data_IF_367884182675
#
_entry.id   IF_367884182675
#
_cell.length_a   1.000
_cell.length_b   1.000
_cell.length_c   1.000
_cell.angle_alpha   90.00
_cell.angle_beta   90.00
_cell.angle_gamma   90.00
#
_symmetry.space_group_name_H-M   'P 1'
#
loop_
_entity.id
_entity.type
_entity.pdbx_description
1 polymer ?
#
# COMPACT_ATOMS: atom_id res chain seq x y z
N UNK A 1 21.56 17.86 6.89
CA UNK A 1 19.78 17.64 6.33
C UNK A 1 19.63 16.56 6.43
N UNK A 2 19.01 15.22 7.06
CA UNK A 2 18.60 14.34 6.91
C UNK A 2 18.06 14.07 5.64
N UNK A 3 17.72 13.16 4.40
CA UNK A 3 17.44 12.86 3.34
C UNK A 3 15.85 12.45 3.85
N UNK A 4 15.07 13.24 2.93
CA UNK A 4 13.60 13.12 2.99
C UNK A 4 13.32 11.56 2.88
N UNK A 5 13.52 11.06 1.79
CA UNK A 5 13.78 10.08 1.61
C UNK A 5 14.30 8.86 2.95
N UNK A 6 15.51 9.30 3.31
CA UNK A 6 15.83 8.18 4.48
C UNK A 6 15.06 8.36 5.93
N UNK A 7 14.43 9.55 5.99
CA UNK A 7 13.65 9.57 7.03
C UNK A 7 12.17 8.89 6.99
N UNK A 8 11.38 9.02 5.70
CA UNK A 8 10.45 7.58 5.72
C UNK A 8 10.94 6.38 5.39
N UNK A 9 11.97 5.92 5.48
CA UNK A 9 12.42 4.59 5.55
C UNK A 9 12.65 4.41 6.54
N UNK A 10 13.26 5.24 7.42
CA UNK A 10 13.42 4.26 8.95
C UNK A 10 12.14 4.19 9.79
N UNK A 11 11.36 5.33 9.37
CA UNK A 11 9.93 5.73 9.72
C UNK A 11 8.79 4.33 9.64
N UNK A 12 9.25 3.97 8.14
CA UNK A 12 8.18 2.82 8.05
C UNK A 12 8.94 1.40 8.06
N UNK A 13 9.97 1.29 9.30
CA UNK A 13 10.24 0.31 9.43
C UNK A 13 9.07 -0.32 10.58
N UNK A 14 8.56 0.86 11.52
CA UNK A 14 7.34 0.58 12.37
C UNK A 14 6.12 0.26 11.58
N UNK A 15 5.62 -0.98 12.05
CA UNK A 15 4.63 -1.54 11.51
C UNK A 15 3.52 -0.45 11.56
N UNK A 16 3.61 -0.05 13.09
CA UNK A 16 2.15 1.09 13.10
C UNK A 16 1.74 1.95 12.18
N UNK A 17 3.32 2.81 12.20
CA UNK A 17 3.69 4.19 11.07
C UNK A 17 3.12 3.62 9.60
N UNK A 18 3.59 2.25 8.92
CA UNK A 18 3.75 2.19 8.00
C UNK A 18 2.35 1.77 7.69
N UNK A 19 1.03 0.98 8.13
CA UNK A 19 -0.33 1.12 8.50
C UNK A 19 -0.57 2.24 7.95
N UNK A 20 -0.78 3.67 9.25
CA UNK A 20 -1.03 4.67 9.00
C UNK A 20 -0.44 5.22 7.50
N UNK A 21 -0.05 4.81 6.97
CA UNK A 21 1.01 5.47 5.84
C UNK A 21 0.14 4.67 4.94
N UNK A 22 0.22 3.60 4.57
CA UNK A 22 -0.73 2.62 3.47
C UNK A 22 -1.92 3.18 3.63
N UNK A 23 -2.87 3.41 4.67
CA UNK A 23 -4.20 3.28 4.93
C UNK A 23 -4.57 5.06 4.81
N UNK A 24 -3.60 5.74 4.75
CA UNK A 24 -3.68 7.20 4.40
C UNK A 24 -3.24 7.72 3.06
N UNK A 25 -2.78 7.07 1.81
CA UNK A 25 -2.29 6.99 0.95
C UNK A 25 -3.68 6.08 -0.17
N UNK A 26 -4.24 4.54 0.58
CA UNK A 26 -5.45 4.09 0.12
C UNK A 26 -6.56 5.08 -0.06
N UNK A 27 -6.47 6.20 1.61
CA UNK A 27 -7.78 6.74 1.43
C UNK A 27 -7.89 8.16 0.32
N UNK A 28 -7.00 8.33 -0.49
CA UNK A 28 -6.77 9.17 -1.24
C UNK A 28 -6.43 8.60 -2.25
N UNK A 29 -6.68 7.40 -2.60
CA UNK A 29 -6.78 6.66 -3.78
C UNK A 29 -8.13 6.52 -4.06
N UNK A 30 -8.93 6.65 -2.69
CA UNK A 30 -10.50 5.88 -2.79
C UNK A 30 -11.17 7.30 -3.08
N UNK A 31 -10.44 8.64 -2.63
CA UNK A 31 -11.51 9.69 -3.21
C UNK A 31 -10.90 9.94 -4.44
N UNK A 32 -10.05 10.23 -5.00
CA UNK A 32 -9.60 10.53 -6.50
C UNK A 32 -9.40 9.29 -7.81
N UNK A 33 -9.15 8.43 -7.16
CA UNK A 33 -8.99 7.13 -8.45
C UNK A 33 -7.30 7.00 -8.90
N UNK A 34 -6.62 7.95 -8.31
CA UNK A 34 -5.11 7.71 -8.65
C UNK A 34 -4.40 6.63 -7.66
N UNK A 35 -4.56 5.45 -8.53
CA UNK A 35 -3.72 4.50 -7.70
C UNK A 35 -2.34 4.67 -7.65
N UNK A 36 -1.51 5.19 -8.64
CA UNK A 36 -0.05 5.71 -8.32
C UNK A 36 0.33 6.01 -7.32
N UNK A 37 -0.31 6.89 -6.42
CA UNK A 37 0.28 6.82 -5.04
C UNK A 37 0.37 6.03 -4.14
N UNK A 38 -0.69 5.17 -4.14
CA UNK A 38 -0.83 4.16 -3.06
C UNK A 38 0.51 2.80 -3.59
N UNK A 39 0.43 2.56 -4.72
CA UNK A 39 1.65 1.79 -5.32
C UNK A 39 2.65 2.03 -5.10
N UNK A 40 3.28 3.47 -5.29
CA UNK A 40 4.60 4.28 -4.80
C UNK A 40 4.65 3.87 -3.49
N UNK A 41 3.24 4.15 -2.35
CA UNK A 41 3.44 3.78 -0.87
C UNK A 41 3.68 2.23 -0.63
N UNK A 42 2.79 1.71 -0.98
CA UNK A 42 3.44 -0.01 -1.03
C UNK A 42 5.24 -0.49 -0.87
N UNK A 43 5.76 0.53 -2.14
CA UNK A 43 6.93 -0.13 -2.60
C UNK A 43 7.96 0.93 -1.59
N UNK A 44 7.29 2.19 -0.83
CA UNK A 44 8.21 2.43 0.09
C UNK A 44 8.34 1.94 0.97
N UNK A 45 7.23 1.54 1.80
CA UNK A 45 7.15 0.30 2.68
C UNK A 45 7.95 -1.33 2.57
N UNK A 46 8.00 -1.62 1.40
CA UNK A 46 8.62 -2.68 1.34
C UNK A 46 10.56 -2.06 1.02
N UNK A 47 10.90 -1.34 0.13
CA UNK A 47 12.03 -0.81 0.76
C UNK A 47 12.61 -0.81 2.16
N UNK A 48 12.15 -0.25 3.48
CA UNK A 48 11.91 0.03 4.56
C UNK A 48 12.08 -1.69 4.94
N UNK A 49 11.62 -2.31 4.93
CA UNK A 49 11.07 -3.62 5.10
C UNK A 49 12.14 -4.52 5.45
N UNK A 50 13.00 -4.59 4.56
CA UNK A 50 14.04 -5.50 3.66
C UNK A 50 14.05 -5.44 1.81
N UNK A 51 13.68 -4.45 1.40
CA UNK A 51 13.86 -4.37 0.49
C UNK A 51 12.48 -5.20 -1.11
N UNK A 52 12.70 -4.74 -2.27
CA UNK A 52 11.80 -5.41 -3.02
C UNK A 52 12.25 -6.81 -3.57
N UNK A 53 13.49 -7.08 -3.25
CA UNK A 53 14.20 -8.46 -3.11
C UNK A 53 12.97 -9.77 -1.92
N UNK A 54 13.48 -9.02 -1.11
CA UNK A 54 12.75 -9.28 0.41
C UNK A 54 11.45 -9.79 -0.04
N UNK A 55 10.59 -8.26 -0.55
CA UNK A 55 9.10 -8.87 -0.55
C UNK A 55 9.11 -9.57 -1.51
N UNK A 56 9.13 -9.80 -3.11
CA UNK A 56 9.48 -11.06 -3.54
C UNK A 56 9.10 -12.09 -3.52
N UNK A 57 10.47 -12.60 -2.73
CA UNK A 57 10.20 -14.04 -2.42
C UNK A 57 9.15 -14.27 -1.29
N UNK A 58 9.13 -13.24 -0.50
CA UNK A 58 7.91 -13.81 0.51
C UNK A 58 6.08 -13.77 -0.16
N UNK A 59 6.14 -12.92 -1.26
CA UNK A 59 5.30 -12.77 -1.93
C UNK A 59 5.13 -13.85 -2.95
N UNK A 60 6.17 -14.83 -3.21
CA UNK A 60 6.05 -16.02 -3.94
C UNK A 60 5.99 -15.13 -5.58
N UNK A 61 6.52 -14.13 -5.96
CA UNK A 61 6.68 -13.24 -6.95
C UNK A 61 7.82 -13.05 -7.66
N UNK A 62 8.19 -13.14 -9.03
CA UNK A 62 8.97 -12.87 -9.35
C UNK A 62 9.33 -11.09 -9.26
N UNK A 63 10.93 -10.86 -9.21
CA UNK A 63 10.85 -9.22 -9.24
C UNK A 63 10.49 -8.61 -10.25
N UNK A 64 10.78 -8.66 -11.63
CA UNK A 64 10.09 -8.11 -12.87
C UNK A 64 8.47 -7.62 -12.97
N UNK A 65 8.00 -8.76 -12.15
CA UNK A 65 6.23 -9.06 -11.94
C UNK A 65 5.84 -7.64 -10.71
N UNK A 66 7.17 -7.77 -9.84
CA UNK A 66 6.57 -6.69 -8.48
C UNK A 66 6.77 -6.19 -8.53
N UNK A 67 7.90 -5.37 -9.65
CA UNK A 67 8.27 -4.21 -9.93
C UNK A 67 7.39 -3.53 -11.00
N UNK A 68 6.91 -4.02 -12.10
CA UNK A 68 5.78 -3.78 -12.65
C UNK A 68 4.58 -3.80 -12.26
N UNK A 69 4.16 -4.59 -10.93
CA UNK A 69 3.03 -4.40 -10.68
C UNK A 69 2.88 -3.00 -9.63
N UNK A 70 4.08 -2.76 -8.83
CA UNK A 70 4.67 -1.67 -7.54
C UNK A 70 4.76 -0.19 -9.08
N UNK A 71 4.64 -0.32 -10.44
CA UNK A 71 5.12 0.87 -10.82
C UNK A 71 3.91 1.80 -11.12
N UNK A 72 4.53 3.23 -11.29
CA UNK A 72 3.09 4.09 -11.62
C UNK A 72 2.00 3.39 -13.04
N UNK A 73 2.44 2.71 -13.69
CA UNK A 73 1.08 2.20 -14.85
C UNK A 73 0.37 0.64 -14.18
N UNK A 74 1.22 0.79 -12.85
CA UNK A 74 0.88 -0.65 -12.22
C UNK A 74 -0.69 -0.49 -12.13
N UNK A 75 -1.05 -1.93 -12.20
CA UNK A 75 -2.75 -2.48 -11.93
C UNK A 75 -2.81 -3.45 -11.62
N UNK A 76 -2.37 -3.79 -10.27
CA UNK A 76 -2.51 -5.51 -9.42
C UNK A 76 -3.48 -6.00 -9.61
N UNK A 77 -4.06 -7.06 -9.72
CA UNK A 77 -5.25 -7.50 -9.79
C UNK A 77 -5.69 -7.90 -8.27
N UNK A 78 -6.66 -7.93 -7.48
CA UNK A 78 -7.08 -8.06 -5.82
C UNK A 78 -6.17 -8.89 -5.29
N UNK A 79 -6.07 -10.09 -6.46
CA UNK A 79 -5.14 -11.40 -5.58
C UNK A 79 -3.81 -11.16 -5.61
N UNK A 80 -3.03 -10.39 -6.18
CA UNK A 80 -1.34 -9.92 -5.92
C UNK A 80 -1.59 -8.35 -4.71
N UNK A 81 -2.33 -8.05 -5.08
CA UNK A 81 -2.58 -7.03 -4.18
C UNK A 81 -2.59 -7.83 -2.65
N UNK A 82 -3.45 -8.48 -2.41
CA UNK A 82 -3.45 -9.58 -1.10
C UNK A 82 -1.91 -9.58 -1.06
N UNK A 83 -1.56 -10.85 -1.72
CA UNK A 83 -0.43 -11.46 -1.55
C UNK A 83 0.68 -10.47 -1.08
N UNK A 84 1.02 -9.08 -1.90
CA UNK A 84 1.39 -8.08 -1.95
C UNK A 84 1.44 -7.69 0.20
N UNK A 85 0.28 -7.27 0.39
CA UNK A 85 0.09 -6.98 1.35
C UNK A 85 0.12 -7.53 2.76
N UNK A 86 -0.19 -8.98 2.40
CA UNK A 86 -0.04 -9.60 3.77
C UNK A 86 1.70 -10.02 3.70
N UNK A 87 2.36 -9.96 2.59
CA UNK A 87 4.08 -10.36 2.66
C UNK A 87 4.48 -9.11 3.84
N UNK A 88 3.73 -7.72 3.41
CA UNK A 88 4.30 -6.67 4.45
C UNK A 88 3.82 -6.48 5.55
N UNK A 89 2.93 -7.67 6.21
CA UNK A 89 1.80 -7.94 7.55
C UNK A 89 1.11 -6.85 7.40
N UNK A 90 0.15 -6.89 6.45
CA UNK A 90 -0.98 -5.97 6.19
C UNK A 90 -2.19 -6.48 5.52
N UNK A 91 -3.76 -6.08 5.71
CA UNK A 91 -4.27 -6.18 5.13
C UNK A 91 -5.63 -4.97 4.78
N UNK A 92 -5.93 -5.60 3.90
CA UNK A 92 -7.31 -4.32 3.52
C UNK A 92 -8.55 -4.88 4.25
N UNK A 93 -9.07 -4.34 5.05
CA UNK A 93 -10.09 -3.52 5.52
C UNK A 93 -11.55 -3.24 4.49
N UNK A 94 -12.98 -3.79 5.10
CA UNK A 94 -14.27 -3.09 4.95
C UNK A 94 -14.62 -2.13 5.91
N UNK A 95 -14.30 -1.20 5.48
CA UNK A 95 -15.12 0.04 6.43
C UNK A 95 -16.89 0.50 5.77
N UNK A 96 -17.70 0.64 6.52
CA UNK A 96 -18.48 1.88 5.81
C UNK A 96 -18.07 2.85 5.71
N UNK A 97 -18.54 3.36 4.05
CA UNK A 97 -18.32 4.85 4.02
C UNK A 97 -19.29 5.30 4.66
N UNK A 98 -19.07 6.74 5.27
CA UNK A 98 -20.52 7.53 6.34
C UNK A 98 -21.04 8.12 5.37
N UNK A 99 -22.13 7.52 4.87
CA UNK A 99 -23.95 7.65 4.14
C UNK A 99 -23.58 7.05 3.60
N UNK A 100 -24.96 5.92 3.46
CA UNK A 100 -26.10 6.19 3.10
C UNK A 100 -27.08 6.31 4.48
N UNK A 101 -27.44 7.36 4.60
CA UNK A 101 -28.30 8.12 5.37
C UNK A 101 -29.66 8.02 5.22
N UNK A 102 -30.37 6.69 5.21
CA UNK A 102 -31.51 6.12 4.55
C UNK A 102 -32.57 6.75 5.80
N UNK A 103 -32.07 7.77 6.72
CA UNK A 103 -33.45 8.76 7.44
C UNK A 103 -33.52 10.03 6.58
N UNK A 104 -34.24 10.39 5.72
CA UNK A 104 -34.77 11.31 5.29
C UNK A 104 -35.90 10.60 3.99
N UNK A 105 -36.45 9.44 4.70
CA UNK A 105 -37.81 9.06 3.62
C UNK A 105 -38.59 8.15 4.99
N UNK A 106 -39.48 8.77 5.47
CA UNK A 106 -40.91 9.15 6.02
C UNK A 106 -41.19 10.48 6.74
#
# INVERSE_FOLDING_TARGET
MRNYRDFVTETMKDSAEAAEYLRYSFEEYSADGNIEAFLAAIRSVAEAQGGIAGLAKKAELNRQTLYRTLSKAGNPRIKTLRSVLCSLGFRLTIEPVLSFDSRKAV
#
